data_IF_690932961923
#
_entry.id   IF_690932961923
#
_cell.length_a   1.000
_cell.length_b   1.000
_cell.length_c   1.000
_cell.angle_alpha   90.00
_cell.angle_beta   90.00
_cell.angle_gamma   90.00
#
_symmetry.space_group_name_H-M   'P 1'
#
loop_
_entity.id
_entity.type
_entity.pdbx_description
1 polymer ?
#
# COMPACT_ATOMS: atom_id res chain seq x y z
N UNK A 1 -7.34 -3.02 -10.57
CA UNK A 1 -6.74 -2.09 -11.25
C UNK A 1 -7.20 -0.79 -10.65
N UNK A 2 -6.11 0.41 -10.60
CA UNK A 2 -6.26 1.53 -10.39
C UNK A 2 -5.47 2.47 -10.96
N UNK A 3 -6.40 4.23 -11.57
CA UNK A 3 -6.05 5.01 -12.40
C UNK A 3 -6.81 5.88 -11.55
N UNK A 4 -5.96 7.33 -12.00
CA UNK A 4 -6.52 8.99 -12.17
C UNK A 4 -7.72 9.28 -12.82
N UNK A 5 -8.75 9.80 -12.81
CA UNK A 5 -9.42 10.92 -13.79
C UNK A 5 -9.01 12.09 -13.93
N UNK A 6 -9.17 12.57 -14.80
CA UNK A 6 -8.77 14.21 -14.82
C UNK A 6 -8.35 15.53 -13.63
N UNK A 7 -10.10 14.96 -13.57
CA UNK A 7 -10.20 15.92 -12.15
C UNK A 7 -9.49 15.23 -10.51
N UNK A 8 -8.37 14.29 -11.06
CA UNK A 8 -7.39 13.75 -9.86
C UNK A 8 -7.88 12.44 -9.06
N UNK A 9 -9.43 12.28 -9.59
CA UNK A 9 -10.01 11.32 -8.15
C UNK A 9 -9.16 9.81 -8.82
N UNK A 10 -9.35 9.01 -7.55
CA UNK A 10 -8.54 8.16 -7.77
C UNK A 10 -10.28 7.10 -8.18
N UNK A 11 -9.72 5.98 -9.25
CA UNK A 11 -10.36 4.76 -9.45
C UNK A 11 -10.09 3.66 -9.51
N UNK A 12 -11.14 2.98 -8.90
CA UNK A 12 -10.12 1.12 -8.73
C UNK A 12 -11.19 0.38 -8.95
N UNK A 13 -10.96 -0.17 -9.73
CA UNK A 13 -11.34 -1.02 -10.50
C UNK A 13 -11.57 -2.57 -9.72
N UNK A 14 -12.43 -3.12 -9.80
CA UNK A 14 -12.36 -4.81 -9.55
C UNK A 14 -12.18 -5.55 -11.01
N UNK A 15 -11.06 -6.14 -11.09
CA UNK A 15 -10.97 -7.19 -12.41
C UNK A 15 -11.72 -8.89 -12.53
N UNK A 16 -11.53 -8.74 -10.72
CA UNK A 16 -11.34 -10.22 -10.49
C UNK A 16 -12.70 -11.06 -10.69
N UNK A 17 -14.01 -10.59 -11.25
CA UNK A 17 -15.27 -11.29 -10.78
C UNK A 17 -15.86 -11.50 -9.42
N UNK A 18 -15.03 -11.64 -8.62
CA UNK A 18 -15.42 -11.52 -6.99
C UNK A 18 -14.97 -10.32 -6.47
N UNK A 19 -16.54 -9.91 -5.75
CA UNK A 19 -15.99 -8.45 -4.74
C UNK A 19 -14.87 -8.55 -3.76
N UNK A 20 -14.27 -7.42 -3.61
CA UNK A 20 -13.11 -7.06 -2.68
C UNK A 20 -13.23 -6.48 -2.02
N UNK A 21 -13.25 -7.02 -0.40
CA UNK A 21 -13.57 -6.19 1.05
C UNK A 21 -12.73 -5.37 1.31
N UNK A 22 -12.95 -4.64 1.49
CA UNK A 22 -12.34 -3.83 3.08
C UNK A 22 -11.19 -2.95 2.33
N UNK A 23 -11.37 -2.58 0.90
CA UNK A 23 -10.73 -1.59 0.60
C UNK A 23 -10.15 0.07 0.99
N UNK A 24 -8.91 0.46 1.51
CA UNK A 24 -8.71 1.44 2.16
C UNK A 24 -7.71 2.13 1.25
N UNK A 25 -7.72 3.24 1.08
CA UNK A 25 -7.24 4.24 0.34
C UNK A 25 -6.19 5.00 1.54
N UNK A 26 -4.61 4.61 1.48
CA UNK A 26 -4.07 5.24 2.62
C UNK A 26 -3.23 6.73 1.50
N UNK A 27 -2.89 7.70 1.86
CA UNK A 27 -1.83 8.25 1.66
C UNK A 27 -1.17 8.56 2.97
N UNK A 28 0.24 9.00 2.72
CA UNK A 28 1.71 9.29 3.47
C UNK A 28 2.29 10.60 2.63
N UNK A 29 2.05 11.81 2.43
CA UNK A 29 2.81 13.43 1.76
C UNK A 29 3.30 14.15 2.76
N UNK A 30 4.60 13.73 2.39
CA UNK A 30 5.50 15.10 3.64
C UNK A 30 5.48 14.57 5.12
N UNK A 31 4.89 13.43 5.41
CA UNK A 31 4.72 13.06 6.66
C UNK A 31 3.37 13.37 6.64
N UNK A 32 2.24 14.15 6.24
CA UNK A 32 1.07 13.73 6.79
C UNK A 32 0.09 12.67 6.49
N UNK A 33 -0.40 11.97 7.02
CA UNK A 33 -1.16 10.75 6.84
C UNK A 33 -2.50 10.58 6.88
N UNK A 34 -2.78 10.78 5.40
CA UNK A 34 -4.73 10.56 5.66
C UNK A 34 -4.98 9.23 5.18
N UNK A 35 -6.47 8.64 5.31
CA UNK A 35 -7.04 7.66 5.08
C UNK A 35 -8.48 8.27 4.36
N UNK A 36 -9.11 7.10 3.55
CA UNK A 36 -10.60 6.88 3.70
C UNK A 36 -10.93 5.51 3.29
N UNK A 37 -11.76 4.82 4.04
CA UNK A 37 -12.62 3.30 3.61
C UNK A 37 -13.36 3.10 2.69
N UNK A 38 -13.15 2.74 1.45
CA UNK A 38 -14.04 2.63 0.67
C UNK A 38 -14.84 1.52 0.31
N UNK A 39 -14.49 0.82 1.48
CA UNK A 39 -15.32 -1.05 1.58
C UNK A 39 -15.22 -1.81 1.02
N UNK A 40 -16.71 -2.17 0.43
CA UNK A 40 -16.70 -3.62 -0.65
C UNK A 40 -16.75 -2.78 -1.65
N UNK A 41 -15.93 -3.33 -2.69
CA UNK A 41 -15.58 -3.05 -4.15
C UNK A 41 -16.45 -4.62 -5.25
N UNK A 42 -16.96 -3.63 -5.58
CA UNK A 42 -18.23 -5.04 -6.77
C UNK A 42 -17.44 -4.84 -8.02
N UNK A 43 -17.40 -3.88 -8.86
CA UNK A 43 -17.05 -3.49 -9.87
C UNK A 43 -15.87 -2.37 -10.08
N UNK A 44 -16.52 -1.31 -9.26
CA UNK A 44 -15.24 -0.04 -9.32
C UNK A 44 -16.15 0.92 -8.33
N UNK A 45 -15.47 1.74 -7.85
CA UNK A 45 -15.75 2.47 -6.76
C UNK A 45 -13.95 4.16 -7.11
N UNK A 46 -14.72 5.06 -7.02
CA UNK A 46 -14.14 6.37 -7.24
C UNK A 46 -14.07 7.11 -5.73
N UNK A 47 -12.39 7.70 -5.37
CA UNK A 47 -12.13 7.90 -4.37
C UNK A 47 -11.54 9.46 -4.48
N UNK A 48 -11.79 10.52 -3.72
CA UNK A 48 -11.48 11.86 -4.15
C UNK A 48 -10.21 11.86 -2.83
N UNK A 49 -9.17 12.67 -3.52
CA UNK A 49 -8.01 12.95 -2.14
C UNK A 49 -8.83 13.53 -1.28
N UNK A 50 -9.64 14.48 -1.50
CA UNK A 50 -10.36 15.24 -0.36
C UNK A 50 -11.00 15.02 0.38
N UNK A 51 -11.84 13.54 0.63
CA UNK A 51 -12.11 12.79 1.38
C UNK A 51 -11.44 12.10 2.04
N UNK A 52 -10.20 11.96 2.11
CA UNK A 52 -8.91 11.21 2.88
C UNK A 52 -9.00 12.24 4.74
N UNK A 53 -8.99 11.59 5.49
CA UNK A 53 -9.11 12.08 6.54
C UNK A 53 -7.88 11.97 7.54
N UNK A 54 -7.14 13.00 8.05
CA UNK A 54 -6.12 12.82 9.11
C UNK A 54 -6.36 12.18 10.43
N UNK A 55 -6.51 10.93 10.71
CA UNK A 55 -6.93 10.14 11.88
C UNK A 55 -6.16 8.81 11.94
N UNK A 56 -5.01 8.99 12.12
CA UNK A 56 -4.16 7.50 12.02
C UNK A 56 -4.34 6.60 13.67
N UNK A 57 -5.27 7.15 14.58
CA UNK A 57 -5.49 5.61 15.34
C UNK A 57 -6.93 5.11 14.99
N UNK A 58 -7.74 5.78 14.02
CA UNK A 58 -9.05 6.41 13.43
C UNK A 58 -8.32 4.69 11.87
N UNK A 59 -7.19 4.72 11.21
CA UNK A 59 -6.57 3.75 10.80
C UNK A 59 -6.57 2.61 10.62
N UNK A 60 -5.93 2.85 12.12
CA UNK A 60 -5.59 1.39 12.51
C UNK A 60 -6.67 0.56 13.28
N UNK A 61 -7.87 1.28 14.00
CA UNK A 61 -8.66 0.85 14.63
C UNK A 61 -9.72 0.11 13.06
N UNK A 62 -9.77 0.99 11.77
CA UNK A 62 -10.46 0.29 10.87
C UNK A 62 -9.55 -0.89 10.05
N UNK A 63 -8.43 -0.69 10.08
CA UNK A 63 -7.51 -1.56 9.48
C UNK A 63 -8.11 -3.15 10.62
N UNK A 64 -7.84 -2.83 11.61
CA UNK A 64 -8.16 -3.63 12.79
C UNK A 64 -9.74 -4.29 12.49
N UNK A 65 -10.71 -3.81 12.57
CA UNK A 65 -12.06 -4.00 11.86
C UNK A 65 -12.04 -4.46 10.67
N UNK A 66 -11.88 -4.80 9.83
CA UNK A 66 -11.51 -5.42 8.73
C UNK A 66 -10.96 -6.66 8.76
N UNK A 67 -9.68 -6.74 9.40
CA UNK A 67 -9.05 -8.26 9.73
C UNK A 67 -9.99 -9.05 10.22
N UNK A 68 -10.86 -8.17 11.72
CA UNK A 68 -11.64 -9.11 12.88
C UNK A 68 -12.70 -9.86 11.56
N UNK A 69 -13.44 -9.04 10.79
CA UNK A 69 -14.40 -9.29 10.24
C UNK A 69 -13.95 -9.98 8.96
N UNK A 70 -13.20 -10.76 8.45
CA UNK A 70 -12.68 -11.49 8.05
C UNK A 70 -11.75 -13.13 8.73
N UNK A 71 -12.35 -12.95 9.85
CA UNK A 71 -12.05 -14.19 10.85
C UNK A 71 -11.12 -14.25 11.64
N UNK A 72 -10.22 -13.25 11.91
CA UNK A 72 -8.94 -13.13 12.51
C UNK A 72 -9.80 -12.56 14.23
N UNK A 73 -8.81 -13.53 15.45
CA UNK A 73 -9.24 -12.83 16.52
C UNK A 73 -8.76 -11.23 16.34
N UNK A 74 -8.88 -10.57 17.62
CA UNK A 74 -8.33 -9.52 17.79
C UNK A 74 -6.95 -8.96 17.82
N UNK A 75 -6.51 -10.17 18.72
CA UNK A 75 -5.26 -9.95 19.04
C UNK A 75 -4.30 -10.38 17.58
N UNK A 76 -4.56 -11.37 16.83
CA UNK A 76 -4.06 -11.56 15.24
C UNK A 76 -3.94 -10.23 14.91
N UNK A 77 -5.28 -9.40 14.71
CA UNK A 77 -5.68 -8.59 13.45
C UNK A 77 -4.45 -7.76 14.46
N UNK A 78 -4.39 -6.92 15.94
CA UNK A 78 -3.33 -6.49 16.19
C UNK A 78 -1.88 -6.79 16.22
N UNK A 79 -1.59 -7.87 15.90
CA UNK A 79 0.09 -8.62 16.13
C UNK A 79 0.28 -8.54 14.45
N UNK A 80 -0.36 -8.20 13.19
CA UNK A 80 -0.49 -7.84 11.78
C UNK A 80 -0.16 -6.88 11.67
N UNK A 81 -0.66 -5.61 12.45
CA UNK A 81 -0.87 -4.70 11.57
C UNK A 81 0.60 -3.75 12.16
N UNK A 82 1.29 -4.20 13.96
CA UNK A 82 2.19 -3.82 14.27
C UNK A 82 3.54 -4.89 13.54
N UNK A 83 3.04 -5.71 12.96
CA UNK A 83 4.48 -6.09 12.13
C UNK A 83 4.51 -5.14 10.84
N UNK A 84 3.56 -4.80 10.61
CA UNK A 84 3.59 -4.16 9.08
C UNK A 84 3.72 -2.25 9.98
N UNK A 85 3.54 -1.88 10.79
CA UNK A 85 3.53 -0.26 11.09
C UNK A 85 4.76 0.38 10.33
N UNK A 86 5.96 -0.48 10.62
CA UNK A 86 7.04 0.72 10.23
C UNK A 86 7.65 0.51 8.29
N UNK A 87 6.59 -0.35 7.51
CA UNK A 87 7.03 -0.36 6.40
C UNK A 87 5.74 -0.68 5.52
N UNK A 88 4.71 -0.34 5.97
CA UNK A 88 3.30 0.29 4.94
C UNK A 88 2.81 0.91 5.08
N UNK A 89 3.12 1.61 6.02
CA UNK A 89 2.97 3.29 6.35
C UNK A 89 4.15 4.81 6.29
N UNK A 90 5.11 4.09 5.22
CA UNK A 90 5.79 5.26 4.98
C UNK A 90 5.57 6.41 3.60
N UNK A 91 6.33 6.90 3.29
CA UNK A 91 5.90 7.64 1.65
C UNK A 91 5.40 7.15 0.98
N UNK A 92 4.38 7.54 0.26
CA UNK A 92 3.45 7.50 -0.89
C UNK A 92 2.03 7.43 -0.26
N UNK A 93 1.62 6.46 -1.42
CA UNK A 93 -0.26 6.05 -1.57
C UNK A 93 -0.32 4.74 -1.90
N UNK A 94 -1.21 4.31 -0.78
CA UNK A 94 -1.11 2.87 -1.30
C UNK A 94 -3.02 2.67 -1.08
N UNK A 95 -2.81 1.53 -1.94
CA UNK A 95 -4.14 0.31 -1.31
C UNK A 95 -4.05 -0.31 -0.55
N UNK A 96 -4.99 -0.93 0.56
CA UNK A 96 -5.11 -1.96 1.30
C UNK A 96 -6.11 -2.79 0.88
N UNK A 97 -6.49 -3.93 0.68
CA UNK A 97 -7.86 -4.61 0.39
C UNK A 97 -7.41 -6.11 1.20
N UNK A 98 -8.95 -7.08 1.30
CA UNK A 98 -8.65 -7.63 1.67
C UNK A 98 -9.16 -8.67 0.06
N UNK A 99 -7.62 -9.88 -0.17
CA UNK A 99 -7.58 -10.96 -1.20
C UNK A 99 -9.10 -11.69 -1.05
N UNK A 100 -9.86 -12.00 -2.32
CA UNK A 100 -10.48 -12.86 -2.23
C UNK A 100 -10.13 -14.20 -1.64
N UNK A 101 -11.03 -15.02 -0.47
CA UNK A 101 -10.21 -16.53 0.05
C UNK A 101 -10.64 -17.37 -1.33
N UNK A 102 -11.47 -17.33 -2.49
CA UNK A 102 -11.63 -18.28 -3.71
C UNK A 102 -10.23 -17.81 -4.20
N UNK A 103 -9.96 -16.77 -4.47
CA UNK A 103 -8.65 -16.51 -5.33
C UNK A 103 -7.14 -16.97 -4.36
N UNK A 104 -6.98 -17.06 -2.85
CA UNK A 104 -6.06 -17.47 -2.10
C UNK A 104 -6.35 -18.85 -2.52
N UNK A 105 -7.72 -19.55 -2.33
CA UNK A 105 -7.66 -21.35 -2.38
C UNK A 105 -7.42 -21.54 -3.63
N UNK A 106 -7.68 -21.01 -4.57
CA UNK A 106 -7.09 -21.69 -6.17
C UNK A 106 -5.69 -21.61 -6.36
N UNK A 107 -4.77 -20.14 -6.12
CA UNK A 107 -3.78 -20.15 -6.08
C UNK A 107 -2.46 -20.66 -4.81
N UNK A 108 -3.05 -20.87 -3.65
CA UNK A 108 -2.46 -21.27 -2.27
C UNK A 108 -3.73 -22.18 -1.85
N UNK A 109 -3.27 -23.63 -2.68
CA UNK A 109 -4.70 -24.57 -1.93
C UNK A 109 -3.44 -24.79 -0.65
N UNK A 110 -4.53 -25.40 0.44
CA UNK A 110 -4.11 -25.63 2.28
C UNK A 110 -4.79 -27.11 2.26
N UNK A 111 -3.77 -28.21 2.61
CA UNK A 111 -3.99 -29.33 3.03
C UNK A 111 -3.97 -29.38 4.65
N UNK A 112 -4.11 -29.66 5.40
CA UNK A 112 -3.36 -30.01 6.94
C UNK A 112 -4.12 -31.37 7.03
N UNK A 113 -3.37 -32.66 8.39
CA UNK A 113 -4.00 -33.48 8.70
C UNK A 113 -3.06 -33.52 9.77
N UNK A 114 -4.19 -33.90 10.72
CA UNK A 114 -5.90 -33.92 10.74
C UNK A 114 -6.37 -32.80 10.27
N UNK A 115 -7.54 -32.44 9.75
CA UNK A 115 -8.24 -31.37 9.50
C UNK A 115 -8.44 -30.99 10.89
N UNK A 116 -8.27 -29.24 10.78
CA UNK A 116 -8.72 -28.51 12.24
C UNK A 116 -9.99 -28.43 12.52
N UNK A 117 -10.71 -27.96 13.40
CA UNK A 117 -12.24 -27.87 13.42
C UNK A 117 -12.28 -26.17 12.68
N UNK A 118 -11.45 -25.10 12.84
CA UNK A 118 -11.55 -24.01 11.94
C UNK A 118 -10.48 -23.53 11.44
N UNK A 119 -10.28 -22.73 9.90
CA UNK A 119 -9.60 -22.28 9.76
C UNK A 119 -9.76 -20.41 8.93
N UNK A 120 -9.15 -19.94 9.21
CA UNK A 120 -9.36 -18.58 8.92
C UNK A 120 -7.72 -18.27 7.97
N UNK A 121 -7.78 -17.60 6.82
CA UNK A 121 -6.73 -17.02 6.00
C UNK A 121 -7.33 -15.53 5.50
N UNK A 122 -6.97 -14.91 5.91
CA UNK A 122 -6.77 -13.73 5.38
C UNK A 122 -5.57 -13.15 4.76
N UNK A 123 -5.81 -12.83 3.68
CA UNK A 123 -4.68 -12.14 2.70
C UNK A 123 -4.98 -10.84 2.75
N UNK A 124 -3.97 -9.79 3.01
CA UNK A 124 -4.10 -8.52 2.66
C UNK A 124 -3.42 -8.29 1.42
N UNK A 125 -4.09 -7.41 0.43
CA UNK A 125 -3.30 -6.65 -0.86
C UNK A 125 -2.50 -5.49 -0.54
N UNK A 126 -1.56 -5.35 -1.09
CA UNK A 126 -1.39 -3.90 -0.76
C UNK A 126 -0.54 -3.57 -2.40
N UNK A 127 -1.66 -2.40 -3.55
CA UNK A 127 -0.97 -1.50 -3.90
C UNK A 127 -0.69 -0.06 -3.70
N UNK A 128 1.03 -0.16 -4.49
CA UNK A 128 1.40 1.05 -4.66
C UNK A 128 0.72 1.73 -5.68
N UNK A 129 0.25 3.16 -5.14
CA UNK A 129 -0.20 4.12 -6.54
C UNK A 129 0.58 5.34 -6.62
N UNK A 130 0.75 5.62 -7.84
CA UNK A 130 1.84 6.86 -8.50
C UNK A 130 0.81 7.90 -8.52
N UNK A 131 0.72 8.79 -7.79
CA UNK A 131 0.10 9.96 -7.57
C UNK A 131 0.21 10.85 -8.91
N UNK A 132 -0.37 11.72 -9.56
CA UNK A 132 0.39 12.84 -10.32
C UNK A 132 1.40 14.13 -9.30
N UNK A 133 0.98 14.07 -8.65
CA UNK A 133 1.82 14.99 -7.62
C UNK A 133 2.91 14.14 -7.22
N UNK A 134 2.97 13.63 -6.40
CA UNK A 134 4.64 12.57 -6.45
C UNK A 134 5.32 12.17 -7.50
N UNK A 135 4.51 12.16 -8.53
CA UNK A 135 5.42 12.50 -10.01
C UNK A 135 6.34 13.70 -10.10
N UNK A 136 5.45 14.81 -9.91
CA UNK A 136 5.87 16.39 -10.00
C UNK A 136 6.83 16.70 -9.11
N UNK A 137 6.53 16.25 -8.07
CA UNK A 137 7.45 16.55 -6.86
C UNK A 137 8.83 15.43 -7.02
N UNK A 138 9.05 14.60 -7.61
CA UNK A 138 9.99 13.65 -8.22
C UNK A 138 11.20 14.64 -9.24
N UNK A 139 10.06 15.11 -9.96
CA UNK A 139 10.91 15.79 -11.39
C UNK A 139 11.23 17.52 -10.59
N UNK A 140 10.98 18.17 -9.80
CA UNK A 140 11.16 19.10 -9.16
C UNK A 140 12.61 18.79 -8.08
N UNK A 141 12.54 17.80 -7.29
CA UNK A 141 13.09 17.18 -6.37
C UNK A 141 14.63 16.78 -7.08
N UNK A 142 14.55 16.42 -8.50
CA UNK A 142 15.63 15.91 -9.47
C UNK A 142 16.23 17.05 -10.21
N UNK A 143 15.95 18.15 -10.55
CA UNK A 143 15.90 19.00 -11.08
C UNK A 143 16.83 20.23 -10.29
N UNK A 144 16.21 19.72 -9.14
CA UNK A 144 16.70 21.04 -7.56
C UNK A 144 18.27 19.97 -7.25
N UNK A 145 18.26 18.56 -7.54
CA UNK A 145 19.64 17.81 -7.30
C UNK A 145 19.28 17.77 -5.16
N UNK A 146 17.50 17.75 -5.06
CA UNK A 146 17.34 17.54 -3.69
C UNK A 146 17.60 16.11 -3.48
N UNK A 147 18.40 15.75 -2.64
CA UNK A 147 18.60 14.63 -2.39
C UNK A 147 17.86 13.75 -1.14
N UNK A 148 17.50 14.87 -0.07
CA UNK A 148 16.11 14.48 0.76
C UNK A 148 15.17 13.99 0.60
N UNK A 149 14.70 14.95 -0.08
CA UNK A 149 13.53 14.86 -0.68
C UNK A 149 13.29 13.60 -1.46
N UNK A 150 14.25 13.27 -2.79
CA UNK A 150 14.42 12.07 -3.11
C UNK A 150 14.47 10.73 -2.27
N UNK A 151 15.13 10.88 -1.02
CA UNK A 151 15.38 10.14 -0.02
C UNK A 151 14.00 9.68 0.41
N UNK A 152 13.12 10.25 0.86
CA UNK A 152 12.03 9.87 1.38
C UNK A 152 11.10 8.92 0.77
N UNK A 153 11.14 8.47 -0.32
CA UNK A 153 10.28 7.43 -0.96
C UNK A 153 11.07 6.07 -0.91
N UNK A 154 12.50 6.47 -0.52
CA UNK A 154 13.74 4.85 -0.09
C UNK A 154 12.91 3.91 -1.28
N UNK A 155 13.13 2.40 -0.60
CA UNK A 155 12.95 1.39 -1.72
C UNK A 155 12.20 1.81 -3.14
N UNK A 156 10.84 2.35 -3.07
CA UNK A 156 9.82 2.88 -4.09
C UNK A 156 10.50 4.04 -4.89
N UNK A 157 11.56 4.32 -4.75
CA UNK A 157 12.27 5.66 -5.33
C UNK A 157 12.57 5.17 -6.73
N UNK A 158 13.33 3.98 -7.22
CA UNK A 158 13.76 3.77 -8.36
C UNK A 158 12.25 3.42 -9.35
N UNK A 159 11.44 2.65 -8.58
CA UNK A 159 10.12 1.76 -8.95
C UNK A 159 9.36 3.25 -9.61
N UNK A 160 9.06 4.33 -8.90
CA UNK A 160 8.44 5.73 -8.73
C UNK A 160 8.99 6.27 -10.28
N UNK A 161 10.63 6.73 -10.36
CA UNK A 161 11.08 7.26 -11.23
C UNK A 161 10.32 6.52 -12.39
N UNK A 162 10.88 5.76 -12.39
CA UNK A 162 10.63 4.11 -13.82
C UNK A 162 9.14 4.36 -14.58
N UNK A 163 8.01 4.20 -13.52
CA UNK A 163 6.74 4.64 -14.23
C UNK A 163 6.47 6.10 -14.18
N UNK A 164 7.30 7.07 -13.90
CA UNK A 164 7.68 8.55 -14.24
C UNK A 164 8.05 8.75 -15.42
N UNK A 165 8.68 8.07 -15.95
CA UNK A 165 9.76 8.31 -17.50
C UNK A 165 10.88 9.05 -17.23
N UNK A 166 10.97 9.24 -15.69
CA UNK A 166 12.50 9.98 -15.02
C UNK A 166 13.89 9.06 -14.89
N UNK A 167 14.72 9.53 -15.76
CA UNK A 167 16.21 9.19 -15.27
C UNK A 167 16.97 10.11 -15.18
N UNK A 168 17.81 9.81 -14.05
CA UNK A 168 18.60 10.82 -13.60
C UNK A 168 20.03 10.44 -12.94
N UNK A 169 21.07 10.26 -12.60
CA UNK A 169 21.92 10.15 -12.12
C UNK A 169 22.09 9.98 -10.71
N UNK A 170 21.66 11.17 -9.88
CA UNK A 170 21.02 11.20 -8.98
C UNK A 170 20.02 10.50 -7.95
N UNK A 171 19.35 9.69 -8.84
CA UNK A 171 17.95 8.48 -8.27
C UNK A 171 18.92 7.41 -8.99
N UNK A 172 19.71 6.95 -9.45
CA UNK A 172 20.47 5.94 -9.70
C UNK A 172 21.64 5.87 -8.55
N UNK A 173 22.43 6.91 -8.27
CA UNK A 173 23.31 7.14 -6.99
C UNK A 173 22.60 7.05 -5.45
N UNK A 174 21.17 7.22 -5.56
CA UNK A 174 20.58 6.89 -4.41
C UNK A 174 20.23 5.40 -4.16
N UNK A 175 19.85 4.90 -5.47
CA UNK A 175 19.09 3.76 -5.44
C UNK A 175 20.44 3.09 -4.85
N UNK A 176 21.50 2.88 -5.88
CA UNK A 176 22.49 2.01 -5.41
C UNK A 176 23.14 2.04 -3.40
N UNK A 177 22.76 3.64 -2.82
CA UNK A 177 23.36 3.68 -1.66
C UNK A 177 22.24 2.71 -0.94
N UNK A 178 21.06 3.19 -1.11
CA UNK A 178 19.80 2.15 -0.22
C UNK A 178 20.17 0.93 -0.77
N UNK A 179 20.50 0.26 -1.72
CA UNK A 179 20.55 -1.37 -1.94
C UNK A 179 21.86 -1.37 -0.44
N UNK A 180 22.82 -0.94 -1.23
CA UNK A 180 24.24 -1.11 0.03
C UNK A 180 23.87 -0.94 1.20
N UNK A 181 23.18 0.19 1.96
CA UNK A 181 22.96 0.36 3.35
C UNK A 181 21.85 -1.35 3.95
N UNK A 182 21.18 -1.62 2.77
CA UNK A 182 20.16 -2.67 2.99
C UNK A 182 20.96 -3.99 3.37
N UNK A 183 22.10 -3.76 2.59
CA UNK A 183 22.68 -5.43 2.34
C UNK A 183 23.34 -4.57 4.05
N UNK A 184 24.02 -4.29 4.38
CA UNK A 184 24.82 -4.11 5.59
C UNK A 184 24.37 -4.54 6.66
N UNK A 185 23.16 -3.72 6.84
CA UNK A 185 21.84 -4.43 8.18
C UNK A 185 21.33 -5.88 8.13
N UNK A 186 21.48 -6.63 6.65
CA UNK A 186 20.85 -8.14 6.84
C UNK A 186 22.08 -9.01 7.28
N UNK A 187 23.36 -8.59 7.32
CA UNK A 187 24.49 -9.05 7.83
C UNK A 187 25.03 -8.91 9.03
N UNK A 188 23.97 -8.86 9.97
CA UNK A 188 24.14 -8.81 11.19
C UNK A 188 23.14 -9.89 12.05
#
# INVERSE_FOLDING_TARGET
>A
SARFEQDGKLVVRNVGGTPVAGLIVFDNHAGIRRYAVAGTVKDEVTVGFGSLHDNWAGLLMDLERVLISQGLYEKEARAMIETWRDSWFEEGTRLFYIVPRQAVDSILPLDIQPAPSDVARVFVGRMEIIRPAIQQDLRQAVAANDRPALEKYGRFLDAIAKRAGIRSPVIDSLNAAYINKTKANCGR
#
